data_IF_203657262326
#
_entry.id   IF_203657262326
#
_cell.length_a   1.000
_cell.length_b   1.000
_cell.length_c   1.000
_cell.angle_alpha   90.00
_cell.angle_beta   90.00
_cell.angle_gamma   90.00
#
_symmetry.space_group_name_H-M   'P 1'
#
loop_
_entity.id
_entity.type
_entity.pdbx_description
1 polymer ?
#
# COMPACT_ATOMS: atom_id res chain seq x y z
N UNK A 1 33.51 2.52 4.44
CA UNK A 1 33.23 4.14 5.15
C UNK A 1 31.47 3.59 5.41
N UNK A 2 30.87 3.78 6.43
CA UNK A 2 29.53 3.55 6.73
C UNK A 2 28.58 4.68 5.53
N UNK A 3 27.90 4.68 5.10
CA UNK A 3 27.02 5.84 4.36
C UNK A 3 25.47 5.74 4.96
N UNK A 4 25.54 6.96 5.76
CA UNK A 4 23.68 7.29 5.85
C UNK A 4 22.76 7.45 5.07
N UNK A 5 21.77 6.73 4.42
CA UNK A 5 20.32 6.95 4.20
C UNK A 5 19.27 7.29 4.70
N UNK A 6 18.84 8.70 4.39
CA UNK A 6 17.57 9.44 4.94
C UNK A 6 16.67 9.04 3.72
N UNK A 7 15.13 8.60 4.10
CA UNK A 7 14.25 8.53 3.39
C UNK A 7 13.30 9.18 4.37
N UNK A 8 12.88 10.19 4.02
CA UNK A 8 11.81 11.67 4.77
C UNK A 8 11.43 12.44 3.51
N UNK A 9 10.01 12.20 3.02
CA UNK A 9 8.99 11.67 3.40
C UNK A 9 9.32 10.02 3.34
N UNK A 10 8.68 9.17 3.70
CA UNK A 10 8.30 7.44 3.15
C UNK A 10 6.64 7.72 2.60
N UNK A 11 6.74 7.67 1.42
CA UNK A 11 5.49 7.64 0.50
C UNK A 11 4.70 6.65 0.11
N UNK A 12 3.86 6.39 -0.51
CA UNK A 12 2.77 5.53 -0.39
C UNK A 12 2.43 4.76 1.08
N UNK A 13 2.37 5.45 2.23
CA UNK A 13 1.59 5.17 3.05
C UNK A 13 0.78 5.89 3.84
N UNK A 14 0.24 5.54 5.16
CA UNK A 14 -0.75 6.65 6.04
C UNK A 14 0.23 7.35 6.44
N UNK A 15 0.08 9.01 7.15
CA UNK A 15 0.52 9.50 8.09
C UNK A 15 2.01 9.81 7.58
N UNK A 16 2.98 9.77 8.60
CA UNK A 16 4.33 10.34 8.16
C UNK A 16 5.25 9.52 9.08
N UNK A 17 6.15 9.19 8.18
CA UNK A 17 7.34 8.23 8.65
C UNK A 17 8.28 8.79 8.30
N UNK A 18 9.79 8.93 8.64
CA UNK A 18 10.83 8.88 8.47
C UNK A 18 11.95 7.85 8.61
N UNK A 19 12.69 6.93 7.69
CA UNK A 19 13.41 5.99 7.70
C UNK A 19 14.96 6.74 7.47
N UNK A 20 15.95 6.59 8.40
CA UNK A 20 17.12 6.37 8.75
C UNK A 20 18.12 4.80 8.32
N UNK A 21 19.07 4.94 7.68
CA UNK A 21 19.78 3.56 7.49
C UNK A 21 21.44 3.91 7.47
N UNK A 22 21.82 2.96 8.50
CA UNK A 22 23.81 3.00 7.95
C UNK A 22 23.78 1.73 7.05
N UNK A 23 24.88 2.15 6.04
CA UNK A 23 24.97 1.15 5.05
C UNK A 23 26.65 1.22 5.28
N UNK A 24 26.89 -0.35 5.28
CA UNK A 24 27.93 -1.07 5.25
C UNK A 24 28.72 -2.04 4.23
N UNK A 25 29.10 -1.90 3.30
CA UNK A 25 29.47 -2.87 2.08
C UNK A 25 28.13 -2.99 1.02
N UNK A 26 27.72 -2.34 0.73
CA UNK A 26 25.85 -2.11 0.59
C UNK A 26 25.20 -2.96 1.32
N UNK A 27 25.41 -3.37 2.68
CA UNK A 27 23.87 -3.90 3.43
C UNK A 27 23.82 -3.09 4.65
N UNK A 28 22.25 -3.13 4.88
CA UNK A 28 21.85 -2.30 5.64
C UNK A 28 22.55 -3.15 7.21
N UNK A 29 23.24 -1.88 7.96
CA UNK A 29 23.85 -2.04 9.35
C UNK A 29 23.29 -1.99 10.61
N UNK A 30 22.52 -0.70 10.13
CA UNK A 30 21.37 -0.23 11.09
C UNK A 30 20.23 0.42 10.95
N UNK A 31 19.06 0.25 11.19
CA UNK A 31 17.78 1.05 10.44
C UNK A 31 16.94 1.63 11.88
N UNK A 32 16.61 3.19 11.84
CA UNK A 32 16.01 3.69 12.46
C UNK A 32 14.59 3.92 12.11
N UNK A 33 13.09 3.83 12.81
CA UNK A 33 12.00 4.29 12.49
C UNK A 33 11.55 4.94 13.28
N UNK A 34 11.13 6.57 12.76
CA UNK A 34 10.67 7.87 13.47
C UNK A 34 9.34 8.06 13.06
N UNK A 35 8.26 7.92 14.16
CA UNK A 35 7.33 8.76 13.69
C UNK A 35 7.15 10.03 13.82
N UNK A 36 6.73 10.68 12.70
CA UNK A 36 6.90 12.31 12.28
C UNK A 36 5.74 12.97 13.25
N UNK A 37 4.47 12.00 13.55
CA UNK A 37 3.07 13.08 13.71
C UNK A 37 2.54 12.61 14.58
N UNK A 38 1.77 12.97 15.73
CA UNK A 38 1.22 13.07 17.02
C UNK A 38 0.20 14.02 17.16
N UNK A 39 -1.44 13.50 17.73
CA UNK A 39 -2.33 14.36 17.58
C UNK A 39 -3.18 14.21 19.01
N UNK A 40 -2.71 13.02 19.85
CA UNK A 40 -3.35 12.79 21.22
C UNK A 40 -4.75 12.76 21.52
N UNK A 41 -5.27 11.85 20.64
CA UNK A 41 -6.26 11.17 20.51
C UNK A 41 -6.92 10.12 22.05
N UNK A 42 -5.75 9.88 22.51
CA UNK A 42 -6.09 9.20 24.05
C UNK A 42 -6.22 10.89 25.26
N UNK A 43 -5.82 11.72 24.89
CA UNK A 43 -5.98 12.98 25.88
C UNK A 43 -7.50 13.56 25.15
N UNK A 44 -7.67 13.60 24.23
CA UNK A 44 -9.12 14.70 23.66
C UNK A 44 -9.86 13.26 24.23
N UNK A 45 -9.53 12.16 24.45
CA UNK A 45 -10.89 11.42 24.83
C UNK A 45 -11.71 11.29 26.30
N UNK A 46 -10.56 11.90 27.45
CA UNK A 46 -10.20 11.82 28.56
C UNK A 46 -12.01 12.73 28.98
N UNK A 47 -12.75 11.99 29.82
CA UNK A 47 -13.56 13.02 30.76
C UNK A 47 -14.74 12.67 29.13
N UNK A 48 -14.88 11.98 28.10
CA UNK A 48 -15.65 11.99 26.95
C UNK A 48 -16.70 10.58 27.69
N UNK A 49 -18.20 11.22 27.46
CA UNK A 49 -18.85 10.24 27.52
C UNK A 49 -18.39 8.75 26.78
N UNK A 50 -18.87 7.55 27.10
CA UNK A 50 -18.05 6.29 26.84
C UNK A 50 -18.90 5.90 25.57
N UNK A 51 -20.15 6.13 25.23
CA UNK A 51 -20.92 6.91 24.20
C UNK A 51 -20.70 7.56 23.01
N UNK A 52 -20.16 8.30 22.85
CA UNK A 52 -19.16 9.19 22.19
C UNK A 52 -17.81 8.54 21.77
N UNK A 53 -17.29 8.36 22.66
CA UNK A 53 -15.61 7.67 22.81
C UNK A 53 -15.11 7.47 20.91
N UNK A 54 -16.10 6.21 20.28
CA UNK A 54 -16.37 5.90 18.95
C UNK A 54 -16.13 6.83 17.83
N UNK A 55 -16.91 7.73 17.89
CA UNK A 55 -16.75 9.09 17.03
C UNK A 55 -15.59 9.76 17.29
N UNK A 56 -14.80 9.79 18.10
CA UNK A 56 -13.88 10.24 18.53
C UNK A 56 -12.62 9.75 18.05
N UNK A 57 -12.51 8.76 18.58
CA UNK A 57 -10.93 7.65 17.96
C UNK A 57 -11.36 6.85 16.79
N UNK A 58 -11.91 7.00 16.32
CA UNK A 58 -12.35 6.73 14.67
C UNK A 58 -11.39 7.05 13.72
N UNK A 59 -11.48 8.82 14.30
CA UNK A 59 -10.41 9.45 13.07
C UNK A 59 -8.83 9.25 13.88
N UNK A 60 -8.93 8.74 14.57
CA UNK A 60 -7.13 8.06 14.61
C UNK A 60 -6.80 7.59 13.30
N UNK A 61 -7.55 6.83 12.20
CA UNK A 61 -7.12 7.19 10.98
C UNK A 61 -8.22 6.48 9.61
N UNK A 62 -8.09 7.70 8.46
CA UNK A 62 -9.02 7.24 7.89
C UNK A 62 -8.92 6.04 7.09
N UNK A 63 -8.03 5.43 7.12
CA UNK A 63 -7.82 4.27 6.18
C UNK A 63 -8.24 2.81 7.16
N UNK A 64 -7.89 2.81 8.16
CA UNK A 64 -8.25 1.69 9.03
C UNK A 64 -9.37 2.48 9.99
N UNK A 65 -10.26 2.99 9.72
CA UNK A 65 -11.23 4.16 10.64
C UNK A 65 -11.95 3.16 11.47
N UNK A 66 -12.96 1.85 10.51
CA UNK A 66 -13.77 1.37 11.34
C UNK A 66 -13.17 0.48 12.46
N UNK A 67 -12.34 0.08 12.52
CA UNK A 67 -11.71 -1.00 13.60
C UNK A 67 -11.52 -0.31 15.39
N UNK A 68 -10.81 0.94 14.36
CA UNK A 68 -11.08 1.82 16.04
C UNK A 68 -12.19 2.40 16.25
N UNK A 69 -13.23 2.45 15.55
CA UNK A 69 -14.83 2.13 16.13
C UNK A 69 -14.83 1.49 17.21
N UNK A 70 -14.72 0.51 15.93
CA UNK A 70 -15.12 -0.97 16.94
C UNK A 70 -14.59 -1.51 17.81
N UNK A 71 -13.36 -1.13 17.89
CA UNK A 71 -12.43 -1.41 19.41
C UNK A 71 -12.76 -0.65 20.45
N UNK A 72 -13.36 0.93 20.04
CA UNK A 72 -13.97 1.61 21.32
C UNK A 72 -15.23 0.92 22.08
N UNK A 73 -16.18 0.74 21.10
CA UNK A 73 -17.81 0.03 21.78
C UNK A 73 -17.46 -0.84 21.85
N UNK A 74 -16.68 -2.10 21.65
CA UNK A 74 -16.30 -3.24 22.27
C UNK A 74 -15.82 -2.91 24.13
N UNK A 75 -14.69 -2.06 23.84
CA UNK A 75 -14.09 -1.59 25.43
C UNK A 75 -15.15 -0.81 26.07
N UNK A 76 -15.89 -0.23 25.23
CA UNK A 76 -17.22 0.51 26.36
C UNK A 76 -18.38 -0.74 26.79
N UNK A 77 -18.49 -1.14 26.15
CA UNK A 77 -19.41 -2.81 26.46
C UNK A 77 -18.46 -3.67 26.98
N UNK A 78 -17.43 -3.99 27.36
CA UNK A 78 -17.07 -4.98 27.90
C UNK A 78 -16.64 -4.02 29.82
N UNK A 79 -16.50 -2.70 29.64
CA UNK A 79 -16.31 -1.95 30.81
C UNK A 79 -18.17 -2.04 31.55
N UNK A 80 -18.98 -2.04 30.54
CA UNK A 80 -19.96 -1.78 31.71
C UNK A 80 -20.87 -3.41 31.56
N UNK A 81 -20.18 -4.22 31.09
CA UNK A 81 -20.75 -5.82 31.11
C UNK A 81 -21.72 -6.24 30.15
N UNK A 82 -22.02 -5.14 28.95
CA UNK A 82 -22.97 -5.25 28.00
C UNK A 82 -22.47 -6.22 27.11
N UNK A 83 -23.96 -7.34 26.95
CA UNK A 83 -24.06 -8.31 26.56
C UNK A 83 -24.50 -7.41 25.16
N UNK A 84 -24.13 -7.84 23.40
CA UNK A 84 -24.98 -6.87 22.70
C UNK A 84 -25.93 -8.17 21.96
N UNK A 85 -27.20 -7.96 21.01
CA UNK A 85 -28.04 -8.91 20.66
C UNK A 85 -26.71 -9.68 19.56
N UNK A 86 -26.89 -10.97 18.82
CA UNK A 86 -25.96 -11.54 17.95
C UNK A 86 -26.37 -10.62 16.71
N UNK A 87 -27.18 -10.40 15.88
CA UNK A 87 -27.61 -9.23 15.26
C UNK A 87 -26.80 -8.70 14.88
N UNK A 88 -26.54 -7.74 16.15
CA UNK A 88 -25.55 -6.56 15.98
C UNK A 88 -24.34 -6.92 15.77
N UNK A 89 -23.73 -8.13 16.49
CA UNK A 89 -22.36 -8.77 16.09
C UNK A 89 -22.20 -9.10 14.82
N UNK A 90 -23.37 -9.95 14.26
CA UNK A 90 -23.02 -10.21 12.49
C UNK A 90 -22.52 -8.53 11.83
N UNK A 91 -23.76 -8.11 12.25
CA UNK A 91 -23.47 -6.64 11.39
C UNK A 91 -21.81 -6.24 11.67
N UNK A 92 -21.42 -6.10 12.76
CA UNK A 92 -20.06 -5.70 13.14
C UNK A 92 -19.23 -6.25 12.03
N UNK A 93 -19.57 -7.82 12.34
CA UNK A 93 -18.43 -8.35 11.58
C UNK A 93 -18.66 -8.07 9.84
N UNK A 94 -19.50 -8.16 9.32
CA UNK A 94 -20.06 -7.52 8.23
C UNK A 94 -19.17 -6.35 7.41
N UNK A 95 -19.34 -5.20 8.66
CA UNK A 95 -18.53 -4.36 8.77
C UNK A 95 -17.00 -4.16 8.67
N UNK A 96 -16.28 -5.08 9.85
CA UNK A 96 -15.00 -5.18 9.15
C UNK A 96 -14.63 -5.95 8.00
N UNK A 97 -14.98 -7.23 8.09
CA UNK A 97 -14.56 -8.29 6.52
C UNK A 97 -14.80 -7.09 5.48
N UNK A 98 -15.84 -6.17 5.01
CA UNK A 98 -16.05 -5.28 4.09
C UNK A 98 -15.03 -4.53 4.01
N UNK A 99 -14.73 -4.00 5.52
CA UNK A 99 -13.27 -2.84 5.57
C UNK A 99 -12.61 -3.42 5.32
N UNK A 100 -11.97 -4.76 5.59
CA UNK A 100 -10.35 -5.43 5.77
C UNK A 100 -10.38 -5.76 3.77
N UNK A 101 -11.40 -6.09 3.02
CA UNK A 101 -11.25 -6.26 1.36
C UNK A 101 -11.12 -5.00 1.15
N UNK A 102 -11.73 -3.87 1.56
CA UNK A 102 -11.23 -2.20 1.08
C UNK A 102 -10.03 -2.09 0.91
N UNK A 103 -9.47 -1.98 2.29
CA UNK A 103 -8.13 -2.07 2.79
C UNK A 103 -7.02 -2.83 1.83
N UNK A 104 -7.14 -4.02 1.72
CA UNK A 104 -6.33 -5.03 1.42
C UNK A 104 -5.90 -4.69 -0.09
N UNK A 105 -7.13 -4.47 -0.79
CA UNK A 105 -7.32 -4.27 -2.21
C UNK A 105 -6.32 -3.05 -2.99
N UNK A 106 -6.52 -1.78 -1.70
CA UNK A 106 -6.29 -0.17 -2.00
C UNK A 106 -4.62 -0.69 -1.48
N UNK A 107 -4.42 -0.86 -0.47
CA UNK A 107 -2.81 -1.46 0.02
C UNK A 107 -1.99 -2.00 -1.11
N UNK A 108 -2.45 -3.28 -1.61
CA UNK A 108 -1.87 -3.69 -2.78
C UNK A 108 -1.81 -2.79 -3.76
N UNK A 109 -2.74 -2.47 -4.08
CA UNK A 109 -2.71 -1.61 -5.69
C UNK A 109 -2.10 -0.49 -5.81
N UNK A 110 -2.74 0.09 -4.78
CA UNK A 110 -2.38 2.08 -4.48
C UNK A 110 -0.99 2.43 -3.64
N UNK A 111 -0.76 1.43 -2.93
CA UNK A 111 0.28 1.70 -1.45
C UNK A 111 1.19 0.79 -2.86
N UNK A 112 1.09 -0.33 -2.78
CA UNK A 112 2.67 -1.17 -2.44
C UNK A 112 2.98 -1.71 -4.40
N UNK A 113 2.25 -1.64 -5.10
CA UNK A 113 2.07 -2.51 -6.28
C UNK A 113 3.08 -2.09 -6.98
N UNK A 114 3.52 -0.07 -6.57
CA UNK A 114 4.38 0.07 -7.30
C UNK A 114 5.90 -0.06 -6.97
N UNK A 115 5.95 -0.87 -6.09
CA UNK A 115 7.50 -0.88 -5.75
C UNK A 115 8.04 -2.71 -6.47
N UNK A 116 6.92 -2.85 -7.21
CA UNK A 116 6.88 -4.17 -8.06
C UNK A 116 6.74 -4.54 -9.35
N UNK A 117 6.15 -3.06 -9.58
CA UNK A 117 5.61 -3.04 -10.97
C UNK A 117 6.34 -2.37 -11.63
N UNK A 118 7.15 -1.68 -12.62
CA UNK A 118 7.34 -1.40 -13.57
C UNK A 118 6.58 -0.81 -14.74
N UNK A 119 6.13 0.66 -14.52
CA UNK A 119 4.51 0.73 -14.90
C UNK A 119 5.28 1.43 -16.74
N UNK A 120 6.76 1.54 -16.80
CA UNK A 120 6.96 2.24 -18.09
C UNK A 120 7.13 0.94 -19.30
N UNK A 121 7.63 -0.38 -18.34
CA UNK A 121 7.60 -1.29 -19.19
C UNK A 121 6.49 -1.83 -20.02
N UNK A 122 4.80 -1.53 -19.37
CA UNK A 122 3.86 -1.36 -20.14
C UNK A 122 3.50 -0.98 -21.88
N UNK A 123 4.02 0.42 -21.86
CA UNK A 123 4.74 0.80 -23.04
C UNK A 123 5.02 0.27 -24.07
N UNK A 124 6.00 -1.02 -23.91
CA UNK A 124 6.79 -1.88 -24.61
C UNK A 124 6.04 -3.34 -24.51
N UNK A 125 5.04 -3.46 -23.86
CA UNK A 125 4.07 -4.79 -23.50
C UNK A 125 3.27 -5.44 -24.93
N UNK A 126 3.83 -6.41 -24.97
CA UNK A 126 2.37 -6.96 -26.12
C UNK A 126 1.05 -6.95 -25.56
N UNK A 127 0.02 -6.45 -25.83
CA UNK A 127 -1.35 -6.66 -25.11
C UNK A 127 -1.92 -8.17 -25.63
N UNK A 128 -1.31 -8.98 -26.20
CA UNK A 128 -1.61 -10.16 -26.96
C UNK A 128 -0.92 -11.67 -26.37
N UNK A 129 0.32 -10.93 -25.54
CA UNK A 129 1.50 -11.88 -24.87
C UNK A 129 0.80 -11.86 -23.37
N UNK A 130 0.28 -10.39 -22.89
CA UNK A 130 -0.08 -10.18 -22.00
C UNK A 130 -1.73 -10.61 -21.42
N UNK A 131 -2.79 -10.78 -22.60
CA UNK A 131 -3.96 -11.52 -22.53
C UNK A 131 -3.48 -12.99 -22.55
N UNK A 132 -2.56 -13.62 -22.94
CA UNK A 132 -2.40 -15.26 -22.94
C UNK A 132 -1.70 -15.44 -21.67
N UNK A 133 -1.21 -14.77 -21.22
CA UNK A 133 -0.07 -14.97 -19.45
C UNK A 133 -1.61 -14.75 -18.74
N UNK A 134 -2.37 -14.86 -18.96
CA UNK A 134 -3.67 -14.77 -17.83
C UNK A 134 -4.80 -15.86 -18.05
N UNK A 135 -4.21 -16.90 -18.90
CA UNK A 135 -4.91 -18.24 -19.43
C UNK A 135 -4.62 -19.26 -18.24
N UNK A 136 -6.05 -19.36 -17.78
CA UNK A 136 -5.51 -20.59 -16.74
C UNK A 136 -5.46 -19.90 -15.30
N UNK A 137 -5.12 -18.79 -15.06
CA UNK A 137 -4.95 -18.12 -14.09
C UNK A 137 -5.85 -17.45 -13.51
N UNK A 138 -6.80 -16.28 -14.44
CA UNK A 138 -8.25 -16.25 -14.39
C UNK A 138 -9.26 -15.73 -15.05
N UNK A 139 -10.21 -16.09 -14.71
CA UNK A 139 -11.36 -15.65 -15.19
C UNK A 139 -12.08 -14.52 -15.24
N UNK A 140 -11.46 -13.21 -14.93
CA UNK A 140 -11.66 -11.96 -14.95
C UNK A 140 -11.97 -11.31 -16.58
N UNK A 141 -13.34 -11.37 -16.74
CA UNK A 141 -13.52 -10.56 -17.87
C UNK A 141 -12.60 -9.39 -18.36
N UNK A 142 -11.99 -8.46 -18.09
CA UNK A 142 -11.36 -7.72 -18.29
C UNK A 142 -9.62 -7.79 -18.81
N UNK A 143 -9.49 -8.59 -19.18
CA UNK A 143 -8.25 -9.43 -19.48
C UNK A 143 -7.64 -9.98 -21.08
N UNK A 144 -8.58 -8.76 -21.95
CA UNK A 144 -8.36 -9.37 -23.24
C UNK A 144 -7.49 -8.50 -24.06
N UNK A 145 -6.82 -8.82 -25.03
CA UNK A 145 -6.02 -8.15 -25.59
C UNK A 145 -6.46 -6.56 -26.51
N UNK A 146 -7.24 -6.64 -26.08
CA UNK A 146 -8.43 -5.48 -26.64
C UNK A 146 -8.41 -4.45 -25.54
N UNK A 147 -8.55 -4.71 -24.25
CA UNK A 147 -8.52 -3.98 -23.18
C UNK A 147 -6.96 -3.73 -22.90
N UNK A 148 -6.71 -4.77 -22.85
CA UNK A 148 -4.57 -4.21 -22.53
C UNK A 148 -4.67 -3.36 -23.67
N UNK A 149 -5.11 -3.30 -25.06
CA UNK A 149 -4.71 -1.51 -25.67
C UNK A 149 -4.82 -0.71 -25.55
N UNK A 150 -6.05 -0.72 -24.84
CA UNK A 150 -6.54 0.51 -24.60
C UNK A 150 -6.08 0.67 -23.33
N UNK A 151 -5.55 0.26 -22.03
CA UNK A 151 -5.06 0.89 -21.58
C UNK A 151 -3.78 1.44 -21.70
N UNK A 152 -3.02 0.38 -22.48
CA UNK A 152 -1.67 0.43 -22.89
C UNK A 152 -1.31 2.15 -23.51
N UNK A 153 -2.80 2.41 -24.43
CA UNK A 153 -2.66 3.85 -25.23
C UNK A 153 -2.81 5.04 -24.43
N UNK A 154 -3.57 4.71 -22.83
CA UNK A 154 -3.72 5.83 -21.89
C UNK A 154 -2.54 5.82 -21.17
N UNK A 155 -1.93 4.95 -21.28
CA UNK A 155 -0.38 5.35 -20.77
C UNK A 155 0.44 6.11 -21.86
N UNK A 156 0.30 5.97 -22.89
CA UNK A 156 1.53 6.18 -24.00
C UNK A 156 1.05 7.72 -23.90
N UNK A 157 -0.74 8.00 -23.85
CA UNK A 157 -0.97 9.60 -23.78
C UNK A 157 -0.38 10.36 -22.94
N UNK A 158 -0.67 9.69 -21.57
CA UNK A 158 0.12 10.50 -19.92
C UNK A 158 1.56 10.70 -20.32
N UNK A 159 2.07 10.07 -20.82
CA UNK A 159 3.51 9.73 -21.16
C UNK A 159 3.75 11.11 -21.91
N UNK A 160 2.99 11.19 -23.28
CA UNK A 160 3.00 11.93 -24.13
C UNK A 160 2.85 13.00 -23.62
N UNK A 161 1.92 13.79 -22.91
CA UNK A 161 1.46 14.70 -22.27
C UNK A 161 2.46 15.54 -21.57
N UNK A 162 3.36 14.50 -20.73
CA UNK A 162 4.66 15.53 -20.19
C UNK A 162 4.37 15.56 -18.79
N UNK A 163 3.25 14.89 -18.61
CA UNK A 163 2.27 15.67 -17.34
C UNK A 163 2.56 13.76 -16.03
N UNK A 164 3.33 13.55 -15.04
CA UNK A 164 3.25 12.19 -15.33
C UNK A 164 2.57 12.04 -13.65
N UNK A 165 2.01 13.17 -13.48
CA UNK A 165 1.80 13.11 -11.81
C UNK A 165 2.09 12.28 -10.89
N UNK A 166 1.40 11.13 -10.37
CA UNK A 166 2.26 10.19 -9.28
C UNK A 166 3.22 9.37 -9.77
N UNK A 167 3.60 9.39 -10.95
CA UNK A 167 4.39 8.59 -11.55
C UNK A 167 5.63 9.42 -11.76
N UNK A 168 5.82 11.04 -11.57
CA UNK A 168 6.83 11.15 -11.86
C UNK A 168 8.26 10.94 -11.27
N UNK A 169 9.18 11.28 -11.26
CA UNK A 169 10.29 10.46 -10.34
C UNK A 169 10.33 9.40 -9.73
N UNK A 170 9.84 8.83 -10.46
CA UNK A 170 10.09 6.83 -9.82
C UNK A 170 10.80 6.16 -9.87
N UNK A 171 10.98 5.09 -9.69
CA UNK A 171 12.29 4.19 -9.41
C UNK A 171 11.98 3.04 -10.83
N UNK A 172 12.05 3.67 -12.04
CA UNK A 172 11.99 3.09 -13.28
C UNK A 172 12.80 2.31 -13.56
N UNK A 173 13.04 1.22 -13.93
CA UNK A 173 13.89 0.76 -14.66
C UNK A 173 15.02 0.18 -13.60
N UNK A 174 14.65 0.34 -12.55
CA UNK A 174 15.59 -0.13 -11.20
C UNK A 174 15.57 -1.69 -11.03
N UNK A 175 16.74 -2.32 -11.29
CA UNK A 175 17.21 -3.91 -11.34
C UNK A 175 16.14 -4.30 -9.97
N UNK A 176 16.23 -3.87 -8.91
CA UNK A 176 14.93 -4.56 -7.79
C UNK A 176 13.68 -4.85 -8.50
N UNK A 177 12.87 -4.07 -9.49
CA UNK A 177 11.56 -4.27 -9.70
C UNK A 177 11.35 -5.71 -10.30
N UNK A 178 10.39 -6.27 -10.10
CA UNK A 178 10.39 -7.67 -9.58
C UNK A 178 9.28 -8.29 -11.14
N UNK A 179 8.21 -7.31 -12.00
CA UNK A 179 8.02 -7.66 -12.78
C UNK A 179 7.97 -6.60 -14.06
N UNK A 180 8.87 -7.10 -14.94
CA UNK A 180 9.17 -6.17 -16.19
C UNK A 180 8.23 -6.71 -17.24
N UNK A 181 7.70 -6.32 -18.14
CA UNK A 181 6.77 -6.09 -19.28
C UNK A 181 7.58 -8.02 -19.90
N UNK A 182 7.01 -8.77 -20.05
CA UNK A 182 6.98 -10.44 -20.68
C UNK A 182 7.59 -11.13 -19.65
N UNK A 183 7.99 -10.63 -18.48
CA UNK A 183 8.74 -11.47 -17.32
C UNK A 183 8.16 -12.05 -16.47
N UNK A 184 8.09 -13.43 -16.02
CA UNK A 184 7.65 -14.52 -14.79
C UNK A 184 7.70 -13.86 -14.37
N UNK A 185 7.03 -13.50 -13.05
CA UNK A 185 7.73 -12.76 -11.64
C UNK A 185 8.78 -14.08 -11.00
N UNK A 186 10.20 -13.39 -11.02
CA UNK A 186 11.29 -14.10 -10.69
C UNK A 186 10.83 -13.81 -8.80
N UNK A 187 10.01 -14.88 -8.15
CA UNK A 187 10.12 -14.64 -7.06
C UNK A 187 11.31 -15.51 -6.39
N UNK A 188 12.46 -15.80 -7.04
CA UNK A 188 13.54 -16.54 -6.19
C UNK A 188 14.66 -16.13 -6.85
N UNK A 189 15.13 -14.58 -6.86
CA UNK A 189 16.60 -14.14 -7.12
C UNK A 189 16.83 -13.66 -5.66
N UNK A 190 17.68 -13.88 -4.77
CA UNK A 190 18.12 -13.23 -3.93
C UNK A 190 18.52 -11.58 -4.53
N UNK A 191 18.40 -10.47 -3.28
CA UNK A 191 18.96 -9.53 -3.93
C UNK A 191 19.78 -9.62 -4.06
N UNK A 192 21.01 -9.62 -5.00
CA UNK A 192 22.35 -10.01 -5.25
C UNK A 192 23.01 -8.56 -4.63
N UNK A 193 23.42 -8.26 -4.01
CA UNK A 193 24.06 -6.99 -3.32
C UNK A 193 25.41 -6.66 -4.60
N UNK A 194 25.00 -5.87 -5.52
CA UNK A 194 26.11 -5.80 -6.85
C UNK A 194 25.61 -5.43 -8.05
N UNK A 195 24.96 -4.14 -8.13
CA UNK A 195 24.53 -3.49 -9.22
C UNK A 195 25.24 -2.22 -8.87
N UNK A 196 26.81 -1.90 -9.51
CA UNK A 196 27.28 -0.70 -9.42
C UNK A 196 26.56 0.88 -9.76
N UNK A 197 26.19 1.67 -8.51
CA UNK A 197 26.32 3.33 -9.23
C UNK A 197 27.61 3.48 -9.39
N UNK A 198 27.76 3.74 -10.94
CA UNK A 198 28.45 4.47 -11.80
C UNK A 198 28.33 5.74 -11.88
N UNK A 199 29.54 6.75 -10.97
CA UNK A 199 29.60 7.92 -10.60
C UNK A 199 28.40 9.04 -11.71
#
# INVERSE_FOLDING_TARGET
MSQRITIDPVTRIEGHLRIDCEIENGVVSKAWASGTMWRGMEEIVKNRDPRDAWMIVQRICGVCTTTHAISSVRAAESALNIDVPVNAQYIRNIILAAHTTHDHIVHFYQLSALDWVDITSALKADPAKASAMLDGVSSWHLNSAQEFTKVQNKIKDLVASGQLGIFANGYWGHPGNAVTAGGQPDCGRPLSAGAGMSA
#
